data_IF_817807188581
#
_entry.id   IF_817807188581
#
_cell.length_a   1.000
_cell.length_b   1.000
_cell.length_c   1.000
_cell.angle_alpha   90.00
_cell.angle_beta   90.00
_cell.angle_gamma   90.00
#
_symmetry.space_group_name_H-M   'P 1'
#
loop_
_entity.id
_entity.type
_entity.pdbx_description
1 polymer ?
#
# COMPACT_ATOMS: atom_id res chain seq x y z
N UNK A 1 3.14 21.02 -3.71
CA UNK A 1 4.41 20.97 -3.66
C UNK A 1 4.95 21.37 -2.25
N UNK A 2 6.04 20.69 -1.94
CA UNK A 2 6.87 20.57 -0.75
C UNK A 2 8.05 20.72 -0.89
N UNK A 3 8.89 22.09 -0.35
CA UNK A 3 9.99 22.46 -0.79
C UNK A 3 10.92 21.69 0.72
N UNK A 4 12.06 20.58 0.15
CA UNK A 4 12.95 19.86 1.23
C UNK A 4 14.39 20.59 0.87
N UNK A 5 14.37 21.83 1.49
CA UNK A 5 15.86 22.52 1.09
C UNK A 5 16.38 22.64 -0.15
N UNK A 6 16.41 21.87 -1.17
CA UNK A 6 17.21 20.97 -2.19
C UNK A 6 16.46 20.45 -2.85
N UNK A 7 15.44 19.80 -2.45
CA UNK A 7 14.89 18.74 -3.77
C UNK A 7 13.19 19.53 -3.39
N UNK A 8 12.12 18.69 -4.70
CA UNK A 8 10.66 18.95 -5.20
C UNK A 8 10.00 18.18 -4.59
N UNK A 9 9.45 17.99 -4.25
CA UNK A 9 8.15 16.71 -3.39
C UNK A 9 7.36 17.13 -4.74
N UNK A 10 6.61 16.32 -5.45
CA UNK A 10 5.47 16.46 -6.30
C UNK A 10 4.37 15.66 -5.78
N UNK A 11 3.04 15.69 -5.07
CA UNK A 11 2.34 14.80 -4.51
C UNK A 11 1.31 14.64 -6.10
N UNK A 12 1.00 13.70 -6.31
CA UNK A 12 -0.50 13.12 -7.32
C UNK A 12 -1.27 14.05 -7.29
N UNK A 13 -2.40 13.84 -7.73
CA UNK A 13 -3.95 14.27 -7.44
C UNK A 13 -4.74 13.59 -6.17
N UNK A 14 -5.12 13.69 -5.33
CA UNK A 14 -5.57 12.93 -4.45
C UNK A 14 -4.17 10.80 -4.02
N UNK A 15 -3.00 11.69 -4.33
CA UNK A 15 -2.29 10.65 -4.06
C UNK A 15 -2.29 9.31 -4.81
N UNK A 16 -3.32 9.25 -5.49
CA UNK A 16 -3.73 7.95 -6.45
C UNK A 16 -2.84 7.53 -7.98
N UNK A 17 -2.31 6.66 -7.87
CA UNK A 17 -1.48 6.41 -9.31
C UNK A 17 -1.84 6.60 -10.38
N UNK A 18 -3.02 5.85 -10.63
CA UNK A 18 -4.06 6.33 -12.06
C UNK A 18 -3.80 7.36 -12.14
N UNK A 19 -3.99 8.47 -11.17
CA UNK A 19 -4.03 10.14 -11.35
C UNK A 19 -2.81 10.60 -11.82
N UNK A 20 -2.03 10.23 -11.18
CA UNK A 20 -0.59 10.52 -11.12
C UNK A 20 0.00 10.54 -12.69
N UNK A 21 -0.26 8.84 -12.93
CA UNK A 21 0.43 8.95 -14.71
C UNK A 21 -0.55 9.35 -15.53
N UNK A 22 -1.70 9.93 -15.27
CA UNK A 22 -2.54 10.26 -16.14
C UNK A 22 -1.86 11.76 -17.44
N UNK A 23 -2.13 12.03 -18.35
CA UNK A 23 -1.90 12.85 -19.01
C UNK A 23 -2.15 14.68 -18.26
N UNK A 24 -3.06 14.46 -17.69
CA UNK A 24 -3.83 15.73 -17.01
C UNK A 24 -2.91 16.09 -15.75
N UNK A 25 -1.78 15.27 -15.19
CA UNK A 25 -0.81 15.41 -14.47
C UNK A 25 1.06 15.82 -14.62
N UNK A 26 1.38 17.27 -14.90
CA UNK A 26 2.95 16.89 -15.08
C UNK A 26 3.07 17.41 -14.02
N UNK A 27 4.56 16.65 -13.89
CA UNK A 27 5.98 17.43 -12.89
C UNK A 27 6.12 18.97 -13.05
N UNK A 28 6.50 19.73 -12.03
CA UNK A 28 6.35 21.50 -12.08
C UNK A 28 8.11 21.47 -12.13
N UNK A 29 8.35 22.47 -12.92
CA UNK A 29 9.26 23.00 -13.73
C UNK A 29 10.35 23.20 -12.40
N UNK A 30 11.61 22.43 -12.02
CA UNK A 30 12.37 22.54 -11.15
C UNK A 30 13.16 23.76 -11.28
N UNK A 31 13.53 24.67 -10.96
CA UNK A 31 14.88 25.03 -11.00
C UNK A 31 16.07 24.32 -11.64
N UNK A 32 16.41 23.76 -10.26
CA UNK A 32 17.52 22.81 -10.37
C UNK A 32 17.45 21.28 -11.40
N UNK A 33 17.87 20.56 -12.23
CA UNK A 33 17.86 19.38 -12.81
C UNK A 33 17.97 18.18 -11.95
N UNK A 34 17.41 17.26 -11.78
CA UNK A 34 17.12 15.79 -11.09
C UNK A 34 17.24 16.06 -9.66
N UNK A 35 16.15 16.83 -9.23
CA UNK A 35 15.45 17.26 -7.69
C UNK A 35 14.47 16.66 -7.54
N UNK A 36 13.65 16.30 -8.46
CA UNK A 36 11.62 15.92 -8.47
C UNK A 36 11.58 14.90 -7.89
N UNK A 37 10.79 14.30 -6.94
CA UNK A 37 10.24 13.15 -6.62
C UNK A 37 8.93 13.70 -6.71
N UNK A 38 7.93 12.41 -6.80
CA UNK A 38 6.60 11.86 -6.79
C UNK A 38 6.41 11.08 -6.15
N UNK A 39 5.22 11.47 -5.11
CA UNK A 39 4.66 10.76 -4.25
C UNK A 39 3.01 10.41 -4.60
N UNK A 40 2.74 8.74 -4.20
CA UNK A 40 0.99 8.39 -4.19
C UNK A 40 0.91 7.80 -3.13
N UNK A 41 0.10 7.42 -2.80
CA UNK A 41 0.01 6.28 -1.81
C UNK A 41 -0.84 5.18 -2.51
N UNK A 42 -0.97 4.01 -1.55
CA UNK A 42 -1.07 2.81 -1.57
C UNK A 42 -2.53 2.35 -1.12
N UNK A 43 -3.48 1.78 -1.04
CA UNK A 43 -4.89 1.32 -0.21
C UNK A 43 -5.27 0.06 -1.12
N UNK A 44 -5.36 0.13 -2.09
CA UNK A 44 -5.76 -1.03 -3.08
C UNK A 44 -5.95 -2.48 -2.90
N UNK A 45 -6.59 -3.18 -2.19
CA UNK A 45 -8.26 -3.04 -2.74
C UNK A 45 -8.70 -2.54 -1.32
N UNK A 46 -9.28 -0.98 -1.53
CA UNK A 46 -10.12 -0.80 -0.53
C UNK A 46 -10.86 -1.03 0.82
N UNK A 47 -11.55 -2.25 -0.30
CA UNK A 47 -12.25 -3.44 0.67
C UNK A 47 -11.74 -3.74 1.77
N UNK A 48 -10.57 -4.60 1.45
CA UNK A 48 -9.95 -4.86 2.44
C UNK A 48 -8.70 -3.76 3.53
N UNK A 49 -8.49 -2.77 2.76
CA UNK A 49 -7.61 -1.52 3.34
C UNK A 49 -8.08 -1.12 4.52
N UNK A 50 -9.21 -0.17 4.19
CA UNK A 50 -9.99 0.74 4.54
C UNK A 50 -11.25 0.93 4.99
N UNK A 51 -12.25 -0.05 4.66
CA UNK A 51 -13.56 -0.34 4.94
C UNK A 51 -13.90 -0.20 6.39
N UNK A 52 -14.32 0.17 6.99
CA UNK A 52 -14.40 0.14 8.37
C UNK A 52 -15.74 -0.97 8.60
N UNK A 53 -17.06 -0.48 7.98
CA UNK A 53 -17.91 -1.22 8.30
C UNK A 53 -19.12 -1.76 6.70
N UNK A 54 -19.31 -3.29 7.04
CA UNK A 54 -20.70 -3.20 5.88
C UNK A 54 -21.35 -2.02 5.42
N UNK A 55 -20.88 -2.08 4.11
CA UNK A 55 -22.19 -1.02 3.20
C UNK A 55 -21.84 0.71 3.11
N UNK A 56 -20.54 0.80 3.86
CA UNK A 56 -19.91 2.17 3.38
C UNK A 56 -19.64 2.20 2.64
N UNK A 57 -18.91 1.84 1.52
CA UNK A 57 -19.09 1.73 -0.03
C UNK A 57 -20.25 2.18 -1.05
N UNK A 58 -21.39 1.93 -0.29
CA UNK A 58 -22.68 1.76 -1.08
C UNK A 58 -23.36 -0.12 -0.50
N UNK A 59 -24.92 0.25 -0.96
CA UNK A 59 -25.62 -0.60 -0.35
C UNK A 59 -25.14 -2.20 -0.98
N UNK A 60 -25.34 -3.33 -0.07
CA UNK A 60 -24.66 -4.81 -0.15
C UNK A 60 -23.10 -4.50 -0.39
N UNK A 61 -22.16 -3.54 -0.55
CA UNK A 61 -20.72 -3.61 0.10
C UNK A 61 -19.98 -4.35 1.47
N UNK A 62 -19.22 -5.45 0.78
CA UNK A 62 -18.62 -5.90 2.41
C UNK A 62 -17.17 -5.81 2.26
N UNK A 63 -16.85 -5.79 3.68
CA UNK A 63 -15.81 -5.72 4.25
C UNK A 63 -14.81 -6.92 3.97
N UNK A 64 -13.72 -6.98 3.17
CA UNK A 64 -12.79 -8.02 2.84
C UNK A 64 -11.92 -8.21 4.04
N UNK A 65 -11.62 -9.41 4.57
CA UNK A 65 -11.10 -10.13 5.61
C UNK A 65 -9.49 -11.37 4.30
N UNK A 66 -9.72 -11.48 3.49
CA UNK A 66 -8.64 -12.09 2.70
C UNK A 66 -8.45 -12.29 1.44
N UNK A 67 -6.76 -11.40 1.81
CA UNK A 67 -6.61 -11.30 0.37
C UNK A 67 -5.34 -12.04 0.12
N UNK A 68 -4.87 -12.22 -1.44
CA UNK A 68 -4.17 -13.41 -1.41
C UNK A 68 -4.54 -14.64 -1.61
N UNK A 69 -5.21 -15.28 -2.96
CA UNK A 69 -5.24 -16.90 -3.52
C UNK A 69 -5.02 -17.79 -2.57
N UNK A 70 -3.68 -17.47 -1.94
CA UNK A 70 -3.19 -18.59 -0.96
C UNK A 70 -4.32 -18.48 0.25
N UNK A 71 -4.88 -17.51 0.60
CA UNK A 71 -5.25 -16.75 1.79
C UNK A 71 -7.12 -16.96 2.10
N UNK A 72 -7.28 -17.37 0.47
CA UNK A 72 -8.79 -17.33 0.57
C UNK A 72 -9.69 -18.70 1.46
N UNK A 73 -10.63 -18.11 2.10
CA UNK A 73 -11.36 -19.43 2.40
C UNK A 73 -12.26 -19.72 1.10
N UNK A 74 -13.11 -20.84 0.83
CA UNK A 74 -13.47 -21.33 0.37
C UNK A 74 -15.06 -21.09 0.65
N UNK A 75 -15.84 -20.46 -0.38
CA UNK A 75 -16.78 -19.46 -0.18
C UNK A 75 -17.85 -18.44 0.65
N UNK A 76 -16.88 -18.46 1.21
CA UNK A 76 -16.45 -16.90 2.26
C UNK A 76 -16.74 -15.38 0.78
N UNK A 77 -17.50 -15.13 0.91
CA UNK A 77 -17.96 -13.46 0.36
C UNK A 77 -16.74 -12.24 1.42
N UNK A 78 -15.87 -12.66 1.91
CA UNK A 78 -15.13 -11.79 2.45
C UNK A 78 -13.93 -11.95 1.90
N UNK A 79 -13.69 -12.51 1.02
CA UNK A 79 -12.37 -13.23 0.05
C UNK A 79 -12.46 -11.72 -0.72
N UNK A 80 -11.61 -11.29 -1.11
CA UNK A 80 -10.69 -10.65 -1.98
C UNK A 80 -11.48 -10.86 -3.38
N UNK A 81 -11.96 -9.70 -4.29
CA UNK A 81 -12.44 -9.89 -5.41
C UNK A 81 -12.01 -9.48 -6.69
N UNK A 82 -11.13 -8.52 -6.14
CA UNK A 82 -10.50 -7.42 -7.03
C UNK A 82 -8.82 -7.13 -6.40
N UNK A 83 -7.69 -6.31 -6.52
CA UNK A 83 -6.82 -5.86 -6.17
C UNK A 83 -5.69 -6.91 -5.51
N UNK A 84 -5.64 -7.60 -5.98
CA UNK A 84 -4.76 -8.79 -5.69
C UNK A 84 -3.57 -8.66 -6.28
N UNK A 85 -2.69 -9.67 -6.02
CA UNK A 85 -1.12 -9.78 -6.80
C UNK A 85 -0.77 -8.99 -8.19
N UNK A 86 -1.55 -9.81 -9.08
CA UNK A 86 -1.15 -9.10 -10.60
C UNK A 86 -1.76 -7.74 -10.84
N UNK A 87 -2.69 -7.33 -9.49
CA UNK A 87 -3.45 -5.74 -10.31
C UNK A 87 -2.02 -4.57 -9.01
N UNK A 88 -1.23 -5.33 -8.21
CA UNK A 88 -0.69 -4.56 -7.28
C UNK A 88 0.29 -4.12 -8.28
N UNK A 89 0.87 -5.22 -9.08
CA UNK A 89 2.37 -5.22 -10.03
C UNK A 89 2.09 -4.24 -11.05
N UNK A 90 0.37 -3.96 -11.63
CA UNK A 90 0.30 -3.65 -12.79
C UNK A 90 0.52 -1.99 -12.25
N UNK A 91 -0.23 -2.01 -11.07
CA UNK A 91 -0.05 -0.55 -10.11
C UNK A 91 1.56 0.20 -10.29
N UNK A 92 2.09 -0.35 -9.46
CA UNK A 92 3.73 -0.08 -9.56
C UNK A 92 4.35 -0.14 -10.72
N UNK A 93 4.00 -0.90 -11.97
CA UNK A 93 4.61 -0.53 -12.82
C UNK A 93 4.40 0.00 -13.78
N UNK A 94 3.23 0.85 -13.18
CA UNK A 94 2.83 2.38 -14.26
C UNK A 94 3.34 3.19 -13.29
N UNK A 95 4.10 3.36 -12.28
CA UNK A 95 5.17 4.69 -11.49
C UNK A 95 6.83 4.24 -11.87
N UNK A 96 6.65 2.80 -12.31
CA UNK A 96 8.16 2.51 -12.45
C UNK A 96 7.95 3.36 -14.03
N UNK A 97 6.91 3.07 -15.20
CA UNK A 97 7.01 3.42 -15.96
C UNK A 97 7.19 5.00 -16.69
N UNK A 98 6.25 5.38 -16.10
CA UNK A 98 5.88 7.06 -15.92
C UNK A 98 7.39 8.29 -15.20
N UNK A 99 7.98 7.25 -14.30
CA UNK A 99 9.23 8.22 -13.72
C UNK A 99 10.19 7.63 -13.22
N UNK A 100 10.40 6.25 -12.48
CA UNK A 100 11.47 5.47 -12.25
C UNK A 100 12.47 5.34 -13.47
N UNK A 101 12.11 4.49 -14.45
CA UNK A 101 13.05 4.37 -15.67
C UNK A 101 12.99 5.88 -16.12
N UNK A 102 12.61 6.87 -15.79
CA UNK A 102 12.95 8.27 -16.27
C UNK A 102 14.50 8.85 -14.92
N UNK A 103 14.41 8.15 -14.29
CA UNK A 103 15.73 8.69 -13.32
C UNK A 103 14.59 9.63 -12.11
N UNK A 104 13.60 9.42 -12.02
CA UNK A 104 12.63 10.72 -11.28
C UNK A 104 12.15 9.34 -9.86
N UNK A 105 12.44 9.40 -8.93
CA UNK A 105 12.43 8.54 -7.78
C UNK A 105 10.84 9.01 -7.22
N UNK A 106 10.15 7.48 -7.03
CA UNK A 106 8.41 7.58 -6.61
C UNK A 106 9.03 6.94 -4.74
N UNK A 107 7.50 8.08 -4.55
CA UNK A 107 7.80 7.38 -3.16
C UNK A 107 6.14 6.74 -2.79
N UNK A 108 5.58 5.71 -2.28
CA UNK A 108 4.67 5.12 -2.02
C UNK A 108 4.55 6.02 -0.52
N UNK A 109 3.73 6.90 -0.25
CA UNK A 109 4.33 7.42 1.28
C UNK A 109 3.39 7.03 2.24
N UNK A 110 2.05 6.26 1.95
CA UNK A 110 1.13 5.49 2.50
C UNK A 110 0.95 4.44 2.03
N UNK A 111 0.77 3.36 2.45
CA UNK A 111 0.09 1.84 2.83
C UNK A 111 -0.10 1.20 4.14
N UNK A 112 -1.50 0.75 4.25
CA UNK A 112 -1.14 0.15 5.45
C UNK A 112 -3.26 -0.64 5.69
N UNK A 113 -3.21 -1.41 6.16
CA UNK A 113 -4.46 -2.34 6.52
C UNK A 113 -4.83 -1.95 7.53
N UNK A 114 -6.08 -1.67 7.68
CA UNK A 114 -6.97 -1.42 9.07
C UNK A 114 -6.77 -3.02 10.03
N UNK A 115 -6.46 -2.33 11.10
CA UNK A 115 -6.58 -3.70 11.97
C UNK A 115 -7.65 -3.97 12.20
N UNK A 116 -8.45 -5.39 12.19
CA UNK A 116 -9.63 -6.00 12.32
C UNK A 116 -9.72 -6.99 13.64
N UNK A 117 -10.86 -7.24 14.49
CA UNK A 117 -10.82 -8.03 15.28
C UNK A 117 -12.34 -9.12 15.38
N UNK A 118 -12.38 -9.87 16.13
CA UNK A 118 -13.37 -10.42 16.32
C UNK A 118 -14.59 -9.83 16.96
N UNK A 119 -14.48 -8.77 17.79
CA UNK A 119 -15.54 -8.04 18.29
C UNK A 119 -15.88 -7.23 17.40
N UNK A 120 -15.39 -6.50 16.56
CA UNK A 120 -15.91 -6.13 15.26
C UNK A 120 -16.74 -6.72 14.53
N UNK A 121 -16.21 -8.39 14.28
CA UNK A 121 -16.64 -9.14 12.77
C UNK A 121 -16.46 -9.90 13.25
N UNK A 122 -18.05 -10.63 14.44
CA UNK A 122 -17.61 -11.96 15.31
C UNK A 122 -17.33 -13.19 13.72
N UNK A 123 -17.64 -12.76 12.76
CA UNK A 123 -17.54 -14.49 11.73
C UNK A 123 -15.80 -14.20 11.39
N UNK A 124 -15.23 -12.96 11.50
CA UNK A 124 -13.34 -13.42 11.08
C UNK A 124 -12.77 -14.29 12.06
N UNK A 125 -12.15 -15.13 10.80
CA UNK A 125 -10.82 -16.16 11.15
C UNK A 125 -9.75 -15.24 11.33
N UNK A 126 -9.68 -15.33 12.52
CA UNK A 126 -8.52 -14.06 13.06
C UNK A 126 -6.98 -14.82 12.56
N UNK A 127 -6.87 -16.09 12.64
CA UNK A 127 -5.25 -16.78 12.08
C UNK A 127 -5.54 -16.21 10.50
N UNK A 128 -6.24 -16.25 9.64
CA UNK A 128 -6.74 -16.30 8.18
C UNK A 128 -6.63 -14.95 7.40
N UNK A 129 -7.12 -13.67 9.03
CA UNK A 129 -7.37 -12.42 8.77
C UNK A 129 -5.64 -11.77 8.95
N UNK A 130 -4.98 -12.35 10.30
CA UNK A 130 -3.18 -12.16 10.36
C UNK A 130 -2.77 -12.33 8.81
N UNK A 131 -3.05 -13.55 8.24
CA UNK A 131 -2.18 -13.79 7.51
C UNK A 131 -2.32 -13.33 6.53
N UNK A 132 -3.96 -12.88 5.86
CA UNK A 132 -3.78 -11.85 4.61
C UNK A 132 -2.77 -11.07 4.97
N UNK A 133 -3.27 -10.13 6.23
CA UNK A 133 -2.63 -8.74 6.24
C UNK A 133 -1.23 -8.82 6.16
N UNK A 134 -0.45 -9.90 6.62
CA UNK A 134 0.78 -10.08 6.36
C UNK A 134 1.24 -9.90 4.73
N UNK A 135 0.40 -11.03 4.34
CA UNK A 135 0.63 -11.40 2.90
C UNK A 135 0.47 -9.80 2.41
N UNK A 136 -0.65 -9.15 2.17
CA UNK A 136 -0.70 -7.81 1.60
C UNK A 136 0.51 -7.08 1.90
N UNK A 137 0.64 -6.75 3.28
CA UNK A 137 2.08 -5.54 3.84
C UNK A 137 3.26 -6.38 2.91
N UNK A 138 3.47 -7.49 3.10
CA UNK A 138 4.81 -7.90 2.55
C UNK A 138 4.23 -7.78 0.84
N UNK A 139 3.81 -8.26 0.15
CA UNK A 139 3.77 -8.09 -1.48
C UNK A 139 3.74 -7.11 -1.82
N UNK A 140 3.03 -5.96 -1.10
CA UNK A 140 3.30 -4.48 -1.42
C UNK A 140 4.53 -3.82 -1.22
N UNK A 141 4.84 -4.13 0.17
CA UNK A 141 6.90 -3.83 0.25
C UNK A 141 7.55 -4.28 -0.96
N UNK A 142 7.72 -5.60 -1.17
CA UNK A 142 8.37 -6.68 -1.94
C UNK A 142 7.92 -5.48 -3.37
N UNK A 143 6.83 -5.38 -4.17
CA UNK A 143 6.43 -5.11 -5.46
C UNK A 143 7.01 -3.43 -4.76
N UNK A 144 6.36 -2.50 -4.53
CA UNK A 144 7.09 -1.21 -4.52
C UNK A 144 8.25 -1.45 -5.16
N UNK A 145 9.45 -2.05 -4.00
CA UNK A 145 10.68 -1.77 -4.31
C UNK A 145 11.28 -2.34 -5.78
N UNK A 146 10.81 -3.46 -6.08
CA UNK A 146 11.20 -4.25 -7.78
C UNK A 146 10.42 -3.13 -8.74
N UNK A 147 9.82 -2.35 -8.63
CA UNK A 147 9.57 -1.39 -9.60
C UNK A 147 10.11 -0.18 -9.26
N UNK A 148 10.93 0.22 -8.17
CA UNK A 148 11.72 0.83 -7.87
C UNK A 148 11.51 2.45 -6.73
N UNK A 149 10.35 1.83 -6.27
CA UNK A 149 9.45 2.76 -5.61
C UNK A 149 9.77 2.41 -4.27
N UNK A 150 9.79 3.63 -2.99
CA UNK A 150 10.50 3.64 -1.70
C UNK A 150 8.97 3.73 -1.14
N UNK A 151 8.31 2.55 -0.36
CA UNK A 151 7.59 2.54 0.22
C UNK A 151 7.28 2.99 1.43
N UNK A 152 6.71 3.21 2.42
CA UNK A 152 6.34 3.93 3.64
C UNK A 152 5.34 3.53 4.53
N UNK A 153 5.18 2.74 5.26
CA UNK A 153 3.90 1.88 6.19
C UNK A 153 3.40 2.82 7.16
N UNK A 154 2.04 2.84 6.44
CA UNK A 154 1.44 4.13 7.79
C UNK A 154 0.94 3.34 9.03
N UNK A 155 1.64 3.96 10.00
CA UNK A 155 1.44 3.10 10.90
C UNK A 155 0.98 4.15 12.18
N UNK A 156 -0.01 4.38 12.58
CA UNK A 156 -1.02 5.03 13.26
C UNK A 156 -0.86 4.81 14.82
N UNK A 157 0.00 3.63 15.56
CA UNK A 157 -0.41 3.39 16.47
C UNK A 157 -0.71 2.06 17.02
N UNK A 158 -1.35 1.15 16.24
CA UNK A 158 -1.87 -0.16 15.88
C UNK A 158 -0.69 -1.19 15.91
N UNK A 159 0.65 -1.15 15.23
CA UNK A 159 1.92 -2.49 15.13
C UNK A 159 2.98 -1.89 15.98
N UNK A 160 2.76 -0.75 16.44
CA UNK A 160 4.29 -0.39 17.19
C UNK A 160 3.46 0.41 18.79
N UNK A 161 4.28 -0.04 19.62
CA UNK A 161 3.68 0.69 20.83
C UNK A 161 4.67 2.17 20.54
N UNK A 162 4.13 3.41 20.66
CA UNK A 162 4.27 4.38 20.28
C UNK A 162 5.39 4.72 21.78
N UNK A 163 4.90 4.22 22.79
CA UNK A 163 5.87 4.83 24.41
C UNK A 163 7.53 4.05 24.47
N UNK A 164 7.74 3.17 23.43
CA UNK A 164 8.93 1.99 24.31
C UNK A 164 9.05 1.41 22.66
N UNK A 165 8.66 1.60 21.32
CA UNK A 165 9.35 1.21 20.05
C UNK A 165 8.68 -0.54 20.03
N UNK A 166 8.26 -1.05 20.94
CA UNK A 166 8.19 -2.65 20.95
C UNK A 166 6.95 -2.81 19.93
N UNK A 167 7.35 -4.17 18.79
CA UNK A 167 5.93 -4.61 18.09
C UNK A 167 4.96 -5.02 18.94
N UNK A 168 3.58 -4.55 18.50
CA UNK A 168 2.46 -5.01 18.85
C UNK A 168 1.79 -6.13 18.19
N UNK A 169 2.22 -6.57 17.27
CA UNK A 169 1.90 -7.18 15.81
C UNK A 169 3.23 -7.62 15.10
N UNK A 170 4.17 -8.18 15.84
CA UNK A 170 4.90 -8.96 15.41
C UNK A 170 5.15 -9.78 13.74
N UNK A 171 3.89 -10.62 13.19
CA UNK A 171 3.62 -11.21 12.61
C UNK A 171 3.66 -10.17 11.57
N UNK A 172 3.18 -9.07 11.61
CA UNK A 172 2.82 -7.58 10.57
C UNK A 172 4.32 -6.55 10.52
N UNK A 173 5.00 -7.08 10.93
CA UNK A 173 6.41 -6.20 11.32
C UNK A 173 7.83 -6.84 10.84
N UNK A 174 7.77 -8.15 11.12
CA UNK A 174 8.36 -9.32 10.27
C UNK A 174 7.95 -9.68 8.49
N UNK A 175 6.52 -9.09 8.19
CA UNK A 175 5.94 -9.68 7.05
C UNK A 175 6.83 -8.25 6.42
N UNK A 176 6.60 -6.96 7.03
CA UNK A 176 7.04 -5.79 6.70
C UNK A 176 8.82 -5.71 6.26
N UNK A 177 9.04 -6.44 7.11
CA UNK A 177 10.96 -6.48 6.80
C UNK A 177 11.08 -7.74 5.63
N UNK A 178 10.42 -8.62 5.65
CA UNK A 178 10.76 -9.99 4.45
C UNK A 178 10.08 -9.21 3.55
N UNK A 179 9.42 -8.37 3.08
CA UNK A 179 9.34 -7.53 1.71
C UNK A 179 10.37 -6.63 1.29
N UNK A 180 10.61 -5.94 2.48
CA UNK A 180 11.88 -4.96 2.08
C UNK A 180 13.04 -5.74 1.95
N UNK A 181 13.57 -7.13 2.23
CA UNK A 181 14.57 -8.08 1.61
C UNK A 181 14.62 -8.77 0.67
N UNK A 182 13.18 -8.91 0.40
CA UNK A 182 12.88 -9.90 -0.63
C UNK A 182 12.95 -8.62 -1.62
N UNK A 183 12.17 -7.53 -1.64
CA UNK A 183 12.29 -6.34 -2.88
C UNK A 183 13.66 -6.11 -3.56
N UNK A 184 13.86 -6.27 -4.19
CA UNK A 184 15.22 -5.55 -5.76
C UNK A 184 15.01 -4.89 -6.14
N UNK A 185 15.64 -3.01 -5.80
CA UNK A 185 15.44 -2.52 -6.87
C UNK A 185 15.98 -2.71 -8.41
N UNK A 186 15.34 -1.93 -9.27
CA UNK A 186 15.39 -2.30 -10.87
C UNK A 186 17.15 -0.94 -11.01
N UNK A 187 17.73 -0.94 -10.00
CA UNK A 187 18.90 -0.12 -10.67
C UNK A 187 20.75 -0.65 -10.48
#
# INVERSE_FOLDING_TARGET
>A
MIYLSDEVLSITHYTNIDKGVSSEYSLPTDAVEGRSLVEVHFYDPSDFTLMGKDGEWGAGSKVKFYWGAANHIAGSDRNCTWGEESYVDSQFKKMQDAYVSKGIPVIVGEYAVEIRSTTDFPELDSDKWKASRASWTKYITESAKNHGCVPFYWETGGDINRNNGAAKNSYLINALMEGADAGKYPF
#
